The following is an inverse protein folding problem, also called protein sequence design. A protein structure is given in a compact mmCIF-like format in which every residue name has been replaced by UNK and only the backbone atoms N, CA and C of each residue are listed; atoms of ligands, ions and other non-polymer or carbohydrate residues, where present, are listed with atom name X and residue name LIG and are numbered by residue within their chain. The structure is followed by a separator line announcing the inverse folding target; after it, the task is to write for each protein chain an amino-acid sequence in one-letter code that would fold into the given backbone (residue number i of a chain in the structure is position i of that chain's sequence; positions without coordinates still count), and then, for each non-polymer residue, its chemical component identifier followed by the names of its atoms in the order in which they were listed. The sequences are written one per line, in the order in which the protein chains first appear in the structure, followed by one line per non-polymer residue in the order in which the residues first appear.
data_IF_973308240128
#
_entry.id   IF_973308240128
#
_cell.length_a   1.000
_cell.length_b   1.000
_cell.length_c   1.000
_cell.angle_alpha   90.00
_cell.angle_beta   90.00
_cell.angle_gamma   90.00
#
_symmetry.space_group_name_H-M   'P 1'
#
loop_
_entity.id
_entity.type
_entity.pdbx_description
1 polymer ?
#
# COMPACT_ATOMS: atom_id res chain seq x y z
N UNK A 1 35.30 -32.16 -21.26
CA UNK A 1 34.16 -31.62 -20.81
C UNK A 1 33.19 -32.49 -20.13
N UNK A 2 33.03 -33.71 -19.59
CA UNK A 2 32.92 -34.51 -18.64
C UNK A 2 33.88 -34.38 -17.24
N UNK A 3 35.18 -34.79 -17.72
CA UNK A 3 35.98 -33.90 -16.64
C UNK A 3 36.58 -32.83 -15.93
N UNK A 4 36.44 -32.21 -16.83
CA UNK A 4 36.72 -30.62 -16.37
C UNK A 4 34.93 -30.45 -15.74
N UNK A 5 34.26 -30.78 -16.00
CA UNK A 5 32.66 -30.91 -14.82
C UNK A 5 32.96 -31.16 -13.54
N UNK A 6 33.20 -32.44 -13.75
CA UNK A 6 33.51 -33.07 -12.37
C UNK A 6 34.86 -32.11 -11.36
N UNK A 7 36.07 -31.77 -12.08
CA UNK A 7 37.15 -31.37 -11.54
C UNK A 7 35.93 -29.67 -11.05
N UNK A 8 35.41 -28.70 -11.61
CA UNK A 8 34.92 -27.59 -11.35
C UNK A 8 33.81 -28.41 -9.87
N UNK A 9 33.21 -29.20 -10.13
CA UNK A 9 31.90 -29.86 -8.79
C UNK A 9 33.25 -30.12 -7.24
N UNK A 10 34.54 -30.73 -7.73
CA UNK A 10 35.23 -31.11 -6.72
C UNK A 10 36.15 -30.09 -6.20
N UNK A 11 35.83 -29.11 -6.70
CA UNK A 11 37.02 -27.42 -6.47
C UNK A 11 35.40 -26.97 -5.88
N UNK A 12 34.32 -26.69 -6.05
CA UNK A 12 33.35 -26.10 -5.73
C UNK A 12 32.82 -26.74 -4.17
N UNK A 13 32.78 -28.00 -4.41
CA UNK A 13 32.64 -28.94 -2.40
C UNK A 13 33.81 -27.90 -2.09
N UNK A 14 35.29 -28.83 -2.22
CA UNK A 14 36.25 -28.17 -1.57
C UNK A 14 36.02 -26.96 -0.88
N UNK A 15 36.01 -25.31 -2.12
CA UNK A 15 35.54 -23.93 -1.43
C UNK A 15 34.32 -24.06 -0.44
N UNK A 16 33.29 -24.51 -0.79
CA UNK A 16 32.26 -24.85 -0.39
C UNK A 16 32.79 -25.18 1.35
N UNK A 17 33.35 -26.33 1.84
CA UNK A 17 33.94 -26.69 2.87
C UNK A 17 35.09 -26.13 3.57
N UNK A 18 35.53 -24.91 3.01
CA UNK A 18 36.44 -24.04 3.48
C UNK A 18 35.04 -22.68 3.78
N UNK A 19 34.56 -22.05 3.10
CA UNK A 19 34.01 -21.79 3.45
C UNK A 19 33.00 -21.14 4.96
N UNK A 20 32.46 -22.30 4.72
CA UNK A 20 31.71 -23.34 5.89
C UNK A 20 31.93 -23.21 7.15
N UNK A 21 33.56 -23.07 7.36
CA UNK A 21 34.88 -23.30 8.36
C UNK A 21 35.23 -21.77 8.74
N UNK A 22 34.58 -20.94 8.02
CA UNK A 22 35.00 -19.09 8.32
C UNK A 22 33.72 -18.56 8.75
N UNK A 23 33.40 -18.01 9.99
CA UNK A 23 32.87 -17.18 10.48
C UNK A 23 33.28 -15.94 9.84
N UNK A 24 32.56 -14.86 9.85
CA UNK A 24 33.05 -12.99 9.90
C UNK A 24 31.83 -12.43 10.62
N UNK A 25 32.48 -11.63 11.14
CA UNK A 25 31.16 -10.56 11.71
C UNK A 25 31.58 -9.66 11.71
N UNK A 26 30.63 -8.60 11.45
CA UNK A 26 31.15 -6.69 10.98
C UNK A 26 30.65 -6.43 12.19
N UNK A 27 31.88 -5.85 12.48
CA UNK A 27 32.25 -4.44 14.07
C UNK A 27 31.69 -3.67 13.77
N UNK A 28 31.37 -3.15 14.42
CA UNK A 28 30.87 -1.89 15.00
C UNK A 28 30.80 -0.28 14.07
N UNK A 29 32.44 -0.49 12.85
CA UNK A 29 33.23 0.63 12.53
C UNK A 29 32.42 -0.02 10.86
N UNK A 30 31.61 -0.86 10.65
CA UNK A 30 31.42 -1.96 9.78
C UNK A 30 32.67 -2.61 8.47
N UNK A 31 33.50 -2.47 9.31
CA UNK A 31 34.87 -3.99 8.99
C UNK A 31 34.20 -5.04 8.86
N UNK A 32 34.66 -5.97 8.06
CA UNK A 32 34.66 -7.68 7.91
C UNK A 32 35.59 -8.00 8.88
N UNK A 33 34.86 -8.81 9.84
CA UNK A 33 36.40 -9.42 10.68
C UNK A 33 36.05 -11.12 11.04
N UNK A 34 37.23 -11.70 9.76
CA UNK A 34 37.11 -12.77 9.74
C UNK A 34 37.22 -13.63 11.41
N UNK A 35 36.11 -14.93 11.66
CA UNK A 35 36.69 -15.11 12.64
C UNK A 35 37.11 -17.09 12.57
N UNK A 36 38.14 -17.55 12.56
CA UNK A 36 38.25 -18.84 11.88
C UNK A 36 38.20 -19.77 13.41
N UNK A 37 36.70 -20.31 13.60
CA UNK A 37 36.68 -21.18 14.14
C UNK A 37 35.59 -21.48 15.48
N UNK A 38 34.38 -20.44 15.29
CA UNK A 38 33.21 -20.05 15.64
C UNK A 38 31.79 -21.00 14.98
N UNK A 39 31.43 -21.82 15.88
CA UNK A 39 30.12 -22.93 15.81
C UNK A 39 29.28 -22.43 14.89
N UNK A 40 28.85 -20.63 15.01
CA UNK A 40 27.29 -20.25 14.94
C UNK A 40 27.60 -19.41 13.89
N UNK A 41 27.91 -20.10 12.97
CA UNK A 41 28.15 -19.44 11.13
C UNK A 41 26.75 -19.07 10.75
N UNK A 42 25.88 -18.11 10.77
CA UNK A 42 24.84 -17.61 10.38
C UNK A 42 25.13 -18.13 8.40
N UNK A 43 26.13 -18.14 7.98
CA UNK A 43 26.84 -17.78 7.02
C UNK A 43 26.85 -19.52 6.49
N UNK A 44 26.86 -20.50 7.61
CA UNK A 44 26.97 -22.20 7.35
C UNK A 44 26.35 -22.37 6.22
N UNK A 45 24.96 -22.08 5.09
CA UNK A 45 24.53 -22.21 4.16
C UNK A 45 24.55 -21.19 3.29
N UNK A 46 25.05 -20.37 3.32
CA UNK A 46 25.40 -19.19 2.20
C UNK A 46 25.61 -19.55 0.93
N UNK A 47 24.90 -19.09 0.48
CA UNK A 47 24.58 -19.36 -1.28
C UNK A 47 26.12 -18.26 -2.06
N UNK A 48 27.20 -18.86 -2.60
CA UNK A 48 28.30 -17.48 -3.43
C UNK A 48 28.30 -17.87 -4.40
N UNK A 49 27.56 -16.91 -5.11
CA UNK A 49 27.39 -17.09 -6.24
C UNK A 49 28.74 -17.32 -7.19
N UNK A 50 29.93 -16.49 -6.80
CA UNK A 50 31.12 -16.65 -7.32
C UNK A 50 31.75 -17.92 -7.55
N UNK A 51 31.07 -19.21 -6.93
CA UNK A 51 31.66 -20.27 -6.09
C UNK A 51 30.82 -20.94 -7.52
N UNK A 52 29.32 -20.53 -7.40
CA UNK A 52 28.62 -21.53 -8.17
C UNK A 52 27.95 -21.45 -9.70
N UNK A 53 28.86 -19.95 -9.82
CA UNK A 53 28.71 -19.70 -11.68
C UNK A 53 29.89 -19.23 -11.48
N UNK A 54 31.12 -20.01 -11.54
CA UNK A 54 32.47 -19.35 -11.86
C UNK A 54 32.85 -19.10 -13.74
N UNK A 55 31.59 -19.36 -14.59
CA UNK A 55 31.80 -19.01 -15.92
C UNK A 55 31.52 -17.50 -15.70
N UNK A 56 31.31 -16.70 -14.83
CA UNK A 56 30.57 -15.24 -14.49
C UNK A 56 31.44 -14.26 -14.13
N UNK A 57 32.86 -14.76 -14.31
CA UNK A 57 34.16 -14.30 -13.92
C UNK A 57 34.65 -13.49 -14.64
N UNK A 58 35.29 -12.36 -14.22
CA UNK A 58 35.90 -11.77 -15.19
C UNK A 58 37.34 -12.41 -15.06
N UNK A 59 38.00 -11.42 -15.61
CA UNK A 59 40.12 -12.04 -15.61
C UNK A 59 40.82 -12.01 -13.90
N UNK A 60 39.81 -10.97 -13.62
CA UNK A 60 40.21 -10.61 -11.94
C UNK A 60 39.27 -11.63 -11.16
N UNK A 61 38.61 -12.41 -11.19
CA UNK A 61 37.67 -13.20 -10.75
C UNK A 61 36.52 -12.44 -10.38
N UNK A 62 36.77 -11.67 -10.26
CA UNK A 62 34.79 -10.23 -9.98
C UNK A 62 33.89 -11.12 -10.72
N UNK A 63 32.48 -11.28 -9.98
CA UNK A 63 31.53 -11.82 -10.32
C UNK A 63 31.15 -10.78 -11.14
N UNK A 64 30.38 -10.99 -12.61
CA UNK A 64 30.53 -10.37 -13.53
C UNK A 64 28.35 -9.76 -13.78
N UNK A 65 28.06 -10.95 -12.79
CA UNK A 65 26.38 -10.96 -12.92
C UNK A 65 25.80 -11.29 -14.26
N UNK A 66 24.14 -11.90 -14.08
CA UNK A 66 23.29 -12.54 -14.79
C UNK A 66 22.87 -11.58 -16.31
N UNK A 67 22.44 -11.85 -17.12
CA UNK A 67 22.28 -11.04 -18.17
C UNK A 67 20.69 -10.90 -18.18
N UNK A 68 19.77 -11.88 -17.51
CA UNK A 68 18.33 -12.04 -17.17
C UNK A 68 18.11 -12.92 -16.22
N UNK A 69 17.37 -12.57 -15.07
CA UNK A 69 16.90 -13.14 -14.24
C UNK A 69 14.93 -12.79 -14.40
N UNK A 70 14.43 -13.99 -14.42
CA UNK A 70 13.18 -14.41 -13.96
C UNK A 70 12.86 -15.25 -13.32
N UNK A 71 11.83 -14.83 -12.47
CA UNK A 71 11.39 -15.96 -11.52
C UNK A 71 9.63 -15.52 -10.77
N UNK A 72 9.55 -16.08 -9.56
CA UNK A 72 8.18 -16.16 -8.76
C UNK A 72 9.10 -15.69 -7.55
N UNK A 73 9.46 -14.78 -6.84
CA UNK A 73 10.24 -14.92 -5.13
C UNK A 73 8.77 -15.36 -4.38
N UNK A 74 9.31 -15.99 -2.83
CA UNK A 74 8.40 -16.28 -1.98
C UNK A 74 7.76 -14.91 -1.93
N UNK A 75 6.42 -15.22 -1.05
CA UNK A 75 5.72 -14.48 -0.38
C UNK A 75 5.85 -13.95 0.73
N UNK A 76 5.76 -13.52 1.84
CA UNK A 76 6.18 -13.37 3.19
C UNK A 76 6.44 -12.66 3.99
N UNK A 77 6.44 -11.89 5.59
CA UNK A 77 7.20 -11.12 6.29
C UNK A 77 7.60 -12.41 6.78
N UNK A 78 8.86 -11.58 7.32
CA UNK A 78 10.33 -12.22 8.39
C UNK A 78 9.71 -11.47 9.27
N UNK A 79 9.84 -13.30 10.42
CA UNK A 79 9.93 -12.22 11.81
C UNK A 79 10.50 -13.23 13.05
N UNK A 80 10.39 -12.50 13.98
CA UNK A 80 11.71 -13.54 15.07
C UNK A 80 10.66 -14.87 15.09
N UNK A 81 9.41 -14.86 15.71
CA UNK A 81 8.42 -15.94 15.97
C UNK A 81 7.32 -16.35 14.99
N UNK A 82 7.26 -17.48 14.78
CA UNK A 82 6.12 -17.68 13.64
C UNK A 82 5.21 -17.57 14.24
N UNK A 83 4.68 -16.12 13.63
CA UNK A 83 3.08 -15.75 14.56
C UNK A 83 1.80 -15.58 13.44
N UNK A 84 1.87 -16.45 12.51
CA UNK A 84 0.87 -16.89 11.37
C UNK A 84 1.23 -17.51 9.97
N UNK A 85 0.30 -18.04 9.59
CA UNK A 85 0.97 -19.13 8.14
C UNK A 85 1.68 -18.20 6.79
N UNK A 86 1.75 -16.95 7.11
CA UNK A 86 2.06 -15.76 6.20
C UNK A 86 4.14 -15.78 6.86
N UNK A 87 4.41 -15.45 8.01
CA UNK A 87 5.38 -15.37 8.17
C UNK A 87 6.26 -16.56 8.40
N UNK A 88 7.76 -16.27 8.06
CA UNK A 88 9.19 -17.34 7.97
C UNK A 88 9.85 -16.63 8.96
N UNK A 89 9.77 -17.82 9.96
CA UNK A 89 10.86 -18.03 11.11
C UNK A 89 11.95 -17.77 10.97
N UNK A 90 13.20 -16.80 11.54
CA UNK A 90 14.28 -16.77 10.96
C UNK A 90 15.34 -16.29 12.51
N UNK A 91 16.53 -16.96 12.35
CA UNK A 91 17.27 -16.81 13.42
C UNK A 91 17.62 -14.83 13.72
N UNK A 92 17.56 -14.47 15.15
CA UNK A 92 17.75 -13.28 15.44
C UNK A 92 18.64 -12.40 14.65
N UNK A 93 19.90 -13.34 14.77
CA UNK A 93 21.63 -12.51 14.28
C UNK A 93 21.31 -12.02 12.50
N UNK A 94 20.52 -13.50 11.74
CA UNK A 94 20.10 -13.30 10.26
C UNK A 94 19.30 -12.13 9.53
N UNK A 95 18.02 -12.02 10.86
CA UNK A 95 17.14 -10.85 10.66
C UNK A 95 18.37 -9.33 10.72
N UNK A 96 18.66 -9.71 12.02
CA UNK A 96 19.44 -8.06 11.89
C UNK A 96 20.87 -7.94 10.88
N UNK A 97 21.55 -9.18 10.31
CA UNK A 97 21.99 -8.95 9.17
C UNK A 97 21.21 -8.46 7.81
N UNK A 98 19.73 -9.01 7.34
CA UNK A 98 19.00 -8.51 6.53
C UNK A 98 18.51 -7.16 7.01
N UNK A 99 18.51 -6.61 8.12
CA UNK A 99 18.20 -4.72 8.13
C UNK A 99 19.43 -4.42 8.33
N UNK A 100 20.56 -4.32 8.77
CA UNK A 100 21.85 -3.75 8.23
C UNK A 100 22.23 -3.78 7.26
N UNK A 101 21.89 -4.51 6.55
CA UNK A 101 22.50 -4.81 5.03
C UNK A 101 22.32 -3.89 3.99
N UNK A 102 22.99 -3.43 3.43
CA UNK A 102 23.10 -2.80 1.90
C UNK A 102 22.40 -2.73 1.10
N UNK A 103 22.57 -3.72 1.01
CA UNK A 103 21.67 -4.63 -0.78
C UNK A 103 20.36 -4.80 -0.31
N UNK A 104 19.64 -4.67 1.20
CA UNK A 104 18.49 -4.67 1.45
C UNK A 104 17.50 -3.50 2.07
N UNK A 105 18.73 -2.45 1.44
CA UNK A 105 18.29 -0.89 2.01
C UNK A 105 16.81 -0.44 1.85
N UNK A 106 16.49 -0.72 0.43
CA UNK A 106 15.45 -0.29 -0.24
C UNK A 106 13.81 -1.38 0.02
N UNK A 107 14.26 -2.75 0.44
CA UNK A 107 13.54 -3.40 1.18
C UNK A 107 12.81 -2.88 2.40
N UNK A 108 13.78 -1.92 3.23
CA UNK A 108 12.63 -1.61 4.67
C UNK A 108 11.65 -0.37 4.14
N UNK A 109 10.90 -0.83 5.18
CA UNK A 109 9.76 -0.14 4.87
C UNK A 109 8.24 -1.53 6.26
N UNK A 110 8.50 -0.96 7.01
CA UNK A 110 8.04 -2.13 8.06
C UNK A 110 8.44 -3.01 8.27
N UNK A 111 7.91 -4.15 8.48
CA UNK A 111 8.01 -5.87 8.49
C UNK A 111 8.81 -5.68 7.51
N UNK A 112 10.03 -6.67 7.45
CA UNK A 112 10.85 -6.99 5.78
C UNK A 112 9.81 -7.95 5.42
N UNK A 113 9.46 -7.96 3.71
CA UNK A 113 8.86 -8.87 3.28
C UNK A 113 10.26 -9.62 1.84
N UNK A 114 10.23 -10.59 2.05
CA UNK A 114 10.70 -11.25 1.49
C UNK A 114 10.57 -11.20 -0.21
N UNK A 115 9.48 -10.63 -0.87
CA UNK A 115 9.76 -10.13 -2.17
C UNK A 115 10.39 -8.58 -2.82
N UNK A 116 10.10 -8.21 -1.62
CA UNK A 116 11.04 -6.90 -1.62
C UNK A 116 12.76 -6.97 -1.81
N UNK A 117 12.80 -7.74 -0.54
CA UNK A 117 14.46 -8.17 -0.53
C UNK A 117 15.00 -8.98 -1.94
N UNK A 118 14.14 -9.75 -2.45
CA UNK A 118 14.39 -10.34 -3.49
C UNK A 118 14.81 -9.52 -4.86
N UNK A 119 13.61 -8.16 -5.15
CA UNK A 119 14.06 -7.30 -6.25
C UNK A 119 15.17 -6.61 -5.96
N UNK A 120 15.79 -6.58 -4.59
CA UNK A 120 17.34 -5.65 -3.98
C UNK A 120 18.04 -6.77 -4.62
N UNK A 121 18.15 -8.02 -4.54
CA UNK A 121 18.86 -8.79 -4.76
C UNK A 121 18.90 -9.41 -6.23
N UNK A 122 18.09 -9.21 -6.99
CA UNK A 122 18.02 -9.86 -8.42
C UNK A 122 18.84 -8.45 -9.12
N UNK A 123 18.35 -7.22 -8.63
CA UNK A 123 19.11 -5.88 -9.29
C UNK A 123 20.87 -5.93 -8.77
N UNK A 124 20.83 -6.17 -7.65
CA UNK A 124 22.60 -7.08 -7.61
C UNK A 124 23.19 -7.67 -8.05
N UNK A 125 22.27 -8.55 -8.56
CA UNK A 125 22.81 -10.16 -9.15
C UNK A 125 22.92 -9.59 -10.94
N UNK A 126 22.42 -8.64 -11.53
CA UNK A 126 22.01 -8.47 -12.71
C UNK A 126 23.43 -7.54 -13.31
N UNK A 127 24.11 -8.11 -14.30
CA UNK A 127 25.01 -7.00 -14.85
C UNK A 127 23.95 -5.97 -15.65
N UNK A 128 24.81 -4.79 -15.72
CA UNK A 128 24.53 -3.63 -16.43
C UNK A 128 23.59 -3.63 -17.67
N UNK A 129 22.30 -2.85 -18.01
CA UNK A 129 21.50 -3.30 -19.07
C UNK A 129 20.87 -5.19 -19.28
N UNK A 130 21.23 -5.90 -18.20
CA UNK A 130 20.75 -6.95 -17.72
C UNK A 130 19.34 -6.74 -17.06
N UNK A 131 18.57 -7.74 -18.00
CA UNK A 131 16.70 -7.87 -17.65
C UNK A 131 16.57 -8.66 -16.50
N UNK A 132 15.62 -7.75 -15.68
CA UNK A 132 14.96 -8.72 -14.81
C UNK A 132 13.42 -8.80 -14.61
N UNK A 133 12.91 -9.76 -15.00
CA UNK A 133 11.11 -10.11 -14.83
C UNK A 133 10.63 -11.07 -13.37
N UNK A 134 9.92 -10.70 -12.74
CA UNK A 134 9.76 -11.04 -11.42
C UNK A 134 8.29 -10.61 -11.30
N UNK A 135 7.24 -11.71 -10.94
CA UNK A 135 6.11 -11.68 -10.14
C UNK A 135 5.76 -11.76 -8.89
N UNK A 136 4.94 -10.70 -8.15
CA UNK A 136 4.75 -10.54 -7.18
C UNK A 136 3.66 -10.06 -6.53
N UNK A 137 3.25 -9.96 -5.02
CA UNK A 137 1.51 -9.03 -5.15
C UNK A 137 1.72 -7.67 -5.73
N UNK A 138 0.84 -7.43 -6.07
CA UNK A 138 -0.15 -6.62 -6.76
C UNK A 138 0.10 -5.21 -5.60
N UNK A 139 0.38 -5.18 -3.91
CA UNK A 139 0.42 -4.46 -2.94
C UNK A 139 1.60 -3.47 -3.69
N UNK A 140 2.71 -4.27 -4.25
CA UNK A 140 3.90 -2.92 -4.77
C UNK A 140 3.30 -1.92 -5.51
N UNK A 141 2.21 -2.17 -6.05
CA UNK A 141 1.27 -1.02 -6.55
C UNK A 141 0.75 0.32 -5.91
N UNK A 142 0.66 0.40 -4.79
CA UNK A 142 -0.36 1.24 -3.99
C UNK A 142 0.12 0.89 -2.61
N UNK A 143 0.58 0.05 -2.21
CA UNK A 143 1.06 -0.38 -0.65
C UNK A 143 2.06 0.95 0.14
N UNK A 144 1.83 1.66 1.07
CA UNK A 144 2.67 2.39 1.59
C UNK A 144 4.23 1.64 2.09
N UNK A 145 4.19 0.52 2.48
CA UNK A 145 5.52 0.07 2.91
C UNK A 145 6.41 -0.53 1.81
N UNK A 146 5.69 -0.36 0.40
CA UNK A 146 6.65 -0.49 -0.68
C UNK A 146 7.10 0.78 -1.22
N UNK A 147 6.56 1.99 -0.49
CA UNK A 147 7.03 2.92 -1.29
C UNK A 147 8.48 3.27 -1.52
N UNK A 148 9.58 2.67 -0.89
CA UNK A 148 10.89 2.47 -1.05
C UNK A 148 11.23 1.43 -1.94
N UNK A 149 10.88 0.60 -2.28
CA UNK A 149 11.47 -0.48 -2.98
C UNK A 149 10.32 0.20 -4.43
N UNK A 150 9.31 0.82 -4.43
CA UNK A 150 8.81 1.08 -5.85
C UNK A 150 9.76 2.64 -5.93
N UNK A 151 10.32 3.55 -5.56
CA UNK A 151 11.36 5.01 -5.26
C UNK A 151 12.65 3.82 -6.07
N UNK A 152 12.96 2.81 -5.44
CA UNK A 152 14.09 2.01 -5.68
C UNK A 152 14.27 2.04 -6.99
N UNK A 153 13.02 0.91 -7.43
CA UNK A 153 12.93 0.70 -9.22
C UNK A 153 12.83 1.95 -10.31
N UNK A 154 12.29 2.93 -9.49
CA UNK A 154 11.66 4.21 -10.91
C UNK A 154 13.45 4.83 -11.03
N UNK A 155 13.76 4.88 -9.95
CA UNK A 155 15.05 5.85 -9.86
C UNK A 155 16.45 4.88 -10.65
N UNK A 156 16.37 3.82 -10.18
CA UNK A 156 17.81 2.48 -10.78
C UNK A 156 17.41 2.02 -11.81
N UNK A 157 16.48 1.75 -12.15
CA UNK A 157 16.33 0.68 -13.24
C UNK A 157 15.31 1.54 -14.15
N UNK A 158 15.37 1.08 -15.45
CA UNK A 158 14.49 0.91 -16.41
C UNK A 158 13.22 0.10 -16.31
N UNK A 159 12.36 1.03 -16.10
CA UNK A 159 10.89 -0.25 -15.68
C UNK A 159 9.92 -0.43 -17.08
N UNK A 160 10.19 -1.31 -17.68
CA UNK A 160 9.89 -1.79 -19.15
C UNK A 160 8.26 -2.25 -19.07
N UNK A 161 7.72 -2.55 -18.28
CA UNK A 161 6.57 -3.39 -18.49
C UNK A 161 5.83 -3.40 -16.88
N UNK A 162 5.18 -3.18 -16.62
CA UNK A 162 3.85 -3.44 -15.27
C UNK A 162 2.56 -4.34 -16.17
N UNK A 163 2.83 -5.81 -15.55
CA UNK A 163 1.07 -6.52 -15.99
C UNK A 163 0.57 -6.40 -14.83
N UNK A 164 -0.66 -6.21 -14.26
CA UNK A 164 -0.95 -6.42 -13.39
C UNK A 164 -2.70 -7.33 -13.48
N UNK A 165 -2.66 -7.93 -12.35
CA UNK A 165 -3.79 -9.16 -12.14
C UNK A 165 -4.61 -8.94 -10.98
N UNK A 166 -5.74 -7.76 -11.14
CA UNK A 166 -6.11 -7.62 -9.66
C UNK A 166 -7.06 -8.31 -9.08
N UNK A 167 -7.41 -9.13 -10.14
CA UNK A 167 -8.70 -10.42 -9.54
C UNK A 167 -8.53 -11.09 -8.73
N UNK A 168 -8.43 -11.33 -7.32
CA UNK A 168 -8.30 -12.53 -6.67
C UNK A 168 -10.02 -13.13 -6.48
N UNK A 169 -10.92 -12.35 -6.35
CA UNK A 169 -12.01 -13.20 -5.72
C UNK A 169 -12.94 -14.46 -6.80
N UNK A 170 -12.44 -14.34 -7.88
CA UNK A 170 -13.24 -15.22 -8.58
C UNK A 170 -11.87 -16.14 -8.71
N UNK A 171 -11.75 -17.49 -8.50
CA UNK A 171 -10.75 -18.09 -8.35
C UNK A 171 -10.40 -18.49 -9.64
N UNK A 172 -11.43 -18.62 -10.83
CA UNK A 172 -11.29 -19.09 -12.36
C UNK A 172 -10.39 -18.12 -12.89
N UNK A 173 -10.40 -17.30 -12.76
CA UNK A 173 -9.12 -15.79 -12.72
C UNK A 173 -8.51 -15.45 -12.23
N UNK A 174 -7.94 -15.89 -10.78
CA UNK A 174 -6.64 -15.82 -10.30
C UNK A 174 -5.64 -16.35 -11.13
N UNK A 175 -4.70 -15.53 -10.62
CA UNK A 175 -3.69 -16.39 -11.31
C UNK A 175 -2.69 -17.38 -10.62
N UNK A 176 -2.90 -17.33 -9.50
CA UNK A 176 -2.68 -18.89 -8.48
C UNK A 176 -4.00 -19.02 -7.93
N UNK A 177 -4.33 -19.96 -8.43
CA UNK A 177 -5.45 -20.64 -8.04
C UNK A 177 -5.86 -20.78 -6.04
N UNK A 178 -4.88 -21.24 -5.79
CA UNK A 178 -5.36 -21.65 -4.68
C UNK A 178 -5.10 -20.94 -3.94
N UNK A 179 -4.68 -19.58 -4.09
CA UNK A 179 -3.93 -18.48 -3.22
C UNK A 179 -4.82 -16.87 -3.76
N UNK A 180 -5.79 -16.56 -2.70
CA UNK A 180 -6.57 -15.29 -2.62
C UNK A 180 -5.56 -14.48 -2.88
N UNK A 181 -4.97 -14.04 -3.69
CA UNK A 181 -3.81 -12.63 -3.52
C UNK A 181 -3.84 -12.19 -5.59
N UNK A 182 -4.03 -10.57 -5.26
CA UNK A 182 -3.59 -9.88 -6.54
C UNK A 182 -2.16 -9.85 -6.82
N UNK A 183 -1.83 -9.82 -8.12
CA UNK A 183 -0.44 -10.09 -8.07
C UNK A 183 0.19 -9.09 -9.64
N UNK A 184 1.08 -8.79 -9.73
CA UNK A 184 1.74 -7.96 -10.89
C UNK A 184 3.13 -8.63 -11.14
N UNK A 185 3.21 -8.63 -12.63
CA UNK A 185 4.81 -8.95 -12.99
C UNK A 185 5.18 -7.47 -13.71
N UNK A 186 6.73 -7.42 -12.77
CA UNK A 186 7.44 -6.42 -13.40
C UNK A 186 8.66 -6.71 -14.51
N UNK A 187 8.99 -6.02 -15.35
CA UNK A 187 9.91 -6.04 -16.14
C UNK A 187 10.48 -5.07 -16.23
N UNK A 188 11.87 -5.24 -16.25
CA UNK A 188 12.27 -3.95 -15.53
C UNK A 188 14.45 -4.15 -16.33
N UNK A 189 14.94 -3.38 -16.88
CA UNK A 189 16.11 -3.50 -17.46
C UNK A 189 17.23 -2.44 -16.38
N UNK A 190 18.25 -2.91 -15.96
CA UNK A 190 19.22 -2.23 -14.89
C UNK A 190 19.89 -1.28 -15.54
N UNK A 191 19.58 -0.40 -15.78
CA UNK A 191 19.90 0.88 -16.50
C UNK A 191 19.09 1.99 -15.66
N UNK A 192 19.71 2.96 -15.64
CA UNK A 192 19.12 4.28 -15.31
C UNK A 192 18.65 5.30 -16.46
N UNK A 193 17.16 5.85 -16.45
CA UNK A 193 16.81 6.96 -17.24
C UNK A 193 15.95 7.97 -16.64
N UNK A 194 15.61 8.96 -17.50
CA UNK A 194 15.08 10.36 -16.82
C UNK A 194 13.99 9.93 -16.63
N UNK A 195 13.55 10.71 -15.45
CA UNK A 195 12.37 10.74 -15.18
C UNK A 195 10.75 10.71 -15.49
N UNK A 196 11.09 11.41 -16.55
CA UNK A 196 10.02 11.67 -17.69
C UNK A 196 9.92 9.86 -18.30
N UNK A 197 10.62 9.56 -18.68
CA UNK A 197 10.61 7.68 -19.09
C UNK A 197 9.36 7.34 -19.14
N UNK A 198 8.26 7.09 -20.46
CA UNK A 198 7.30 6.46 -20.09
C UNK A 198 7.64 4.64 -19.68
N UNK A 199 6.42 4.30 -18.81
CA UNK A 199 6.94 2.36 -19.33
C UNK A 199 5.23 2.10 -19.39
N UNK A 200 5.12 1.11 -19.98
CA UNK A 200 3.30 0.52 -20.06
C UNK A 200 2.71 -0.01 -18.54
N UNK A 201 1.91 0.39 -18.07
CA UNK A 201 1.29 -0.53 -17.26
C UNK A 201 -0.13 -1.70 -17.65
N UNK A 202 -0.17 -2.57 -17.48
CA UNK A 202 -1.67 -3.22 -18.37
C UNK A 202 -2.11 -3.82 -17.17
N UNK A 203 -3.75 -3.61 -17.33
CA UNK A 203 -4.15 -4.61 -16.52
C UNK A 203 -5.40 -5.21 -17.29
N UNK A 204 -4.96 -6.74 -16.30
CA UNK A 204 -5.69 -8.02 -17.09
C UNK A 204 -6.66 -8.01 -15.61
N UNK A 205 -8.02 -8.49 -16.53
CA UNK A 205 -9.34 -9.02 -15.83
C UNK A 205 -9.34 -10.43 -15.48
N UNK A 206 -8.69 -11.27 -16.19
CA UNK A 206 -8.09 -12.88 -15.91
C UNK A 206 -6.64 -13.23 -16.17
N UNK A 207 -6.66 -14.63 -15.67
CA UNK A 207 -4.94 -15.10 -15.17
C UNK A 207 -4.10 -14.78 -16.68
N UNK A 208 -4.84 -14.34 -17.13
CA UNK A 208 -3.55 -14.83 -18.30
C UNK A 208 -3.23 -13.00 -19.44
N UNK A 209 -2.01 -12.99 -19.49
CA UNK A 209 -1.41 -11.55 -20.51
C UNK A 209 -2.23 -11.22 -21.98
N UNK A 210 -2.81 -10.47 -21.66
CA UNK A 210 -3.52 -10.22 -23.16
C UNK A 210 -3.29 -9.03 -23.76
N UNK A 211 -2.43 -9.29 -24.62
CA UNK A 211 -2.13 -8.26 -25.05
C UNK A 211 -3.14 -6.76 -26.08
N UNK A 212 -3.90 -7.57 -26.10
CA UNK A 212 -5.31 -6.19 -26.94
C UNK A 212 -5.56 -5.43 -25.79
N UNK A 213 -5.43 -5.50 -24.25
CA UNK A 213 -5.81 -4.86 -23.10
C UNK A 213 -4.82 -3.70 -23.49
N UNK A 214 -5.54 -2.32 -23.58
CA UNK A 214 -5.11 -1.05 -23.77
C UNK A 214 -3.86 -0.91 -22.49
N UNK A 215 -2.33 -0.28 -22.82
CA UNK A 215 -1.93 -0.13 -22.12
C UNK A 215 -1.66 1.18 -21.97
N UNK A 216 -1.62 2.07 -20.45
CA UNK A 216 -1.41 2.76 -19.65
C UNK A 216 0.13 3.41 -19.89
N UNK A 217 0.40 4.12 -20.29
CA UNK A 217 2.25 4.95 -20.28
C UNK A 217 2.39 5.96 -19.43
N UNK A 218 2.86 5.81 -18.46
CA UNK A 218 2.51 6.90 -17.27
C UNK A 218 4.49 6.66 -17.11
N UNK A 219 5.42 7.94 -16.63
CA UNK A 219 6.25 8.33 -16.40
C UNK A 219 6.73 8.41 -14.29
N UNK A 220 7.56 8.44 -14.25
CA UNK A 220 8.11 8.84 -12.72
C UNK A 220 7.49 10.40 -12.05
N UNK A 221 7.72 11.41 -12.81
CA UNK A 221 7.03 12.71 -12.77
C UNK A 221 5.78 12.51 -12.80
N UNK A 222 4.96 11.71 -13.75
CA UNK A 222 3.60 12.03 -13.09
C UNK A 222 2.86 10.77 -11.97
N UNK A 223 3.98 9.79 -11.62
CA UNK A 223 3.53 8.74 -10.38
C UNK A 223 4.24 9.92 -9.33
N UNK A 224 4.87 11.12 -9.23
CA UNK A 224 5.37 11.92 -8.07
C UNK A 224 4.13 13.02 -8.71
N UNK A 225 3.33 13.22 -9.47
CA UNK A 225 2.59 14.36 -9.29
C UNK A 225 0.92 14.09 -8.59
N UNK A 226 0.74 12.31 -8.64
CA UNK A 226 -0.36 12.00 -8.25
C UNK A 226 -0.06 11.77 -6.73
N UNK A 227 1.43 11.33 -6.36
CA UNK A 227 1.11 10.39 -5.24
C UNK A 227 2.98 10.69 -4.90
N UNK A 228 3.36 11.68 -4.44
CA UNK A 228 4.96 12.33 -3.89
C UNK A 228 5.07 11.79 -2.71
N UNK A 229 4.25 11.31 -2.05
CA UNK A 229 4.80 10.24 -0.82
C UNK A 229 4.95 8.91 -0.54
N UNK A 230 4.24 8.50 -1.40
CA UNK A 230 4.20 6.86 -1.20
C UNK A 230 4.60 6.06 -3.04
N UNK A 231 4.30 7.26 -4.00
CA UNK A 231 4.82 7.03 -5.15
C UNK A 231 3.71 5.40 -5.87
N UNK A 232 2.72 6.11 -5.01
CA UNK A 232 0.98 4.46 -5.74
C UNK A 232 1.07 4.57 -6.89
N UNK A 233 1.04 3.73 -7.97
CA UNK A 233 1.07 3.30 -9.34
C UNK A 233 -0.08 3.41 -9.79
N UNK A 234 -1.21 4.08 -10.08
CA UNK A 234 -2.58 3.60 -10.07
C UNK A 234 -2.97 2.94 -11.14
N UNK A 235 -4.54 2.05 -10.93
CA UNK A 235 -4.91 0.91 -11.68
C UNK A 235 -6.12 1.40 -12.53
N UNK A 236 -5.43 2.34 -13.38
CA UNK A 236 -6.51 2.73 -14.72
C UNK A 236 -6.12 2.81 -15.94
N UNK A 237 -6.89 3.37 -17.05
CA UNK A 237 -6.71 2.90 -18.56
C UNK A 237 -5.93 4.58 -18.89
N UNK A 238 -5.33 4.54 -20.28
CA UNK A 238 -4.52 5.79 -21.04
C UNK A 238 -5.51 7.25 -20.49
N UNK A 239 -6.64 7.13 -20.92
CA UNK A 239 -7.39 8.54 -20.82
C UNK A 239 -8.02 8.50 -19.79
N UNK A 240 -8.20 7.63 -18.78
CA UNK A 240 -7.96 8.50 -17.14
C UNK A 240 -6.96 8.73 -16.56
N UNK A 241 -5.94 9.07 -17.16
CA UNK A 241 -4.83 9.25 -16.64
C UNK A 241 -4.59 10.85 -16.64
N UNK A 242 -5.47 11.57 -17.81
CA UNK A 242 -5.34 13.25 -17.33
C UNK A 242 -6.67 13.64 -16.16
N UNK A 243 -7.29 13.04 -16.26
CA UNK A 243 -8.44 12.98 -14.83
C UNK A 243 -7.52 12.76 -13.62
N UNK A 244 -7.04 12.22 -13.52
CA UNK A 244 -5.87 12.39 -12.34
C UNK A 244 -4.76 13.22 -12.16
N UNK A 245 -4.08 13.56 -13.48
CA UNK A 245 -3.12 14.81 -13.29
C UNK A 245 -3.87 16.01 -13.24
N UNK A 246 -5.30 16.05 -13.42
CA UNK A 246 -6.07 17.21 -13.35
C UNK A 246 -6.68 17.45 -11.86
N UNK A 247 -6.91 16.12 -11.29
CA UNK A 247 -7.33 16.36 -10.06
C UNK A 247 -6.24 16.89 -8.98
N UNK A 248 -4.93 16.29 -9.63
CA UNK A 248 -3.80 16.47 -8.77
C UNK A 248 -3.15 17.90 -8.44
N UNK A 249 -3.41 18.29 -9.69
CA UNK A 249 -3.04 20.03 -10.04
C UNK A 249 -3.36 20.93 -8.68
N UNK A 250 -2.74 21.84 -8.39
CA UNK A 250 -3.04 22.89 -7.60
C UNK A 250 -3.96 22.43 -6.54
N UNK A 251 -4.01 20.66 -5.78
CA UNK A 251 -4.68 20.48 -4.72
C UNK A 251 -3.46 20.90 -3.27
N UNK A 252 -4.72 20.87 -2.25
CA UNK A 252 -4.18 20.51 -1.15
C UNK A 252 -3.91 19.04 -0.45
N UNK A 253 -3.80 18.39 -0.14
CA UNK A 253 -3.17 16.72 0.45
C UNK A 253 -4.31 17.03 1.66
N UNK A 254 -5.60 15.49 1.83
CA UNK A 254 -5.74 15.65 3.25
C UNK A 254 -5.13 15.76 4.26
N UNK A 255 -4.04 15.42 4.25
CA UNK A 255 -3.34 15.56 5.67
C UNK A 255 -2.52 16.72 5.92
N UNK A 256 -2.98 17.79 4.84
CA UNK A 256 -2.86 19.45 5.47
C UNK A 256 -3.96 20.00 5.79
N UNK A 257 -5.48 19.39 5.53
CA UNK A 257 -6.23 19.72 6.57
C UNK A 257 -6.80 19.21 7.52
N UNK A 258 -6.85 17.88 7.68
CA UNK A 258 -6.81 16.79 8.34
C UNK A 258 -6.23 15.78 8.58
N UNK A 259 -5.30 15.05 10.02
CA UNK A 259 -4.60 13.82 10.09
C UNK A 259 -6.06 13.46 10.13
N UNK A 260 -6.14 11.99 9.46
CA UNK A 260 -6.71 10.47 9.54
C UNK A 260 -6.11 9.84 10.69
N UNK A 261 -7.16 9.60 11.88
CA UNK A 261 -7.15 8.10 12.97
C UNK A 261 -8.29 7.20 12.35
N UNK A 262 -7.74 6.35 12.94
CA UNK A 262 -7.91 4.82 13.08
C UNK A 262 -9.06 4.98 14.67
N UNK A 263 -10.13 4.51 14.61
CA UNK A 263 -11.21 4.64 16.00
C UNK A 263 -10.78 4.23 17.19
N UNK A 264 -10.53 4.74 18.47
CA UNK A 264 -9.29 4.95 19.34
C UNK A 264 -10.30 3.89 20.13
N UNK A 265 -10.88 2.62 20.21
CA UNK A 265 -10.96 1.78 20.78
C UNK A 265 -11.47 0.36 19.70
N UNK A 266 -9.99 -0.49 20.04
CA UNK A 266 -9.55 -1.55 19.66
C UNK A 266 -10.42 -2.69 20.44
N UNK A 267 -11.59 -3.32 20.04
CA UNK A 267 -12.92 -4.39 20.32
C UNK A 267 -11.58 -5.58 21.27
N UNK A 268 -10.71 -5.86 20.57
CA UNK A 268 -10.17 -7.00 21.19
C UNK A 268 -9.45 -6.82 22.69
N UNK A 269 -8.51 -5.36 22.64
CA UNK A 269 -7.67 -4.97 23.44
C UNK A 269 -8.58 -4.16 24.55
N UNK A 270 -9.49 -3.48 24.37
CA UNK A 270 -10.65 -2.99 25.36
C UNK A 270 -11.97 -4.19 25.62
N UNK A 271 -11.88 -5.00 25.29
CA UNK A 271 -13.06 -6.12 25.75
C UNK A 271 -13.82 -5.95 26.98
N UNK A 272 -12.94 -5.34 27.82
CA UNK A 272 -13.62 -5.39 29.35
C UNK A 272 -14.17 -4.19 29.28
N UNK A 273 -14.54 -3.32 28.73
CA UNK A 273 -15.05 -2.32 28.31
C UNK A 273 -16.20 -2.43 27.73
N UNK A 274 -16.36 -3.16 26.92
CA UNK A 274 -17.48 -3.23 25.85
C UNK A 274 -18.47 -4.07 26.60
N UNK A 275 -19.79 -3.67 25.96
CA UNK A 275 -21.20 -3.99 26.47
C UNK A 275 -22.29 -4.08 25.23
N UNK A 276 -23.48 -4.63 25.65
CA UNK A 276 -24.15 -4.70 25.03
C UNK A 276 -25.53 -3.79 25.37
N UNK A 277 -25.43 -2.90 26.25
CA UNK A 277 -26.40 -2.18 27.11
C UNK A 277 -26.78 -0.80 26.45
N UNK A 278 -27.66 -0.91 25.97
CA UNK A 278 -27.62 0.87 25.80
C UNK A 278 -27.98 1.55 26.69
N UNK A 279 -28.04 1.43 28.13
CA UNK A 279 -27.41 2.14 29.07
C UNK A 279 -26.13 3.12 29.08
N UNK A 280 -25.49 2.36 28.82
CA UNK A 280 -23.99 2.77 28.54
C UNK A 280 -23.63 3.87 27.36
N UNK A 281 -22.49 4.47 26.85
CA UNK A 281 -22.11 4.69 25.83
C UNK A 281 -21.85 4.30 24.62
N UNK A 282 -22.69 5.26 23.61
CA UNK A 282 -22.36 5.02 22.04
C UNK A 282 -21.34 4.68 21.74
N UNK A 283 -20.79 3.34 20.72
CA UNK A 283 -20.11 3.31 20.08
C UNK A 283 -20.41 2.65 18.49
N UNK A 284 -19.59 3.94 17.61
CA UNK A 284 -19.68 3.23 16.29
C UNK A 284 -18.84 2.16 15.82
N UNK A 285 -19.33 1.29 15.03
CA UNK A 285 -18.58 0.60 13.93
C UNK A 285 -18.81 0.70 12.96
N UNK A 286 -17.43 0.49 12.07
CA UNK A 286 -17.35 0.90 10.56
C UNK A 286 -19.20 0.39 9.78
N UNK A 287 -19.43 -0.81 10.14
CA UNK A 287 -20.65 -1.10 9.36
C UNK A 287 -22.08 0.06 9.73
N UNK A 288 -22.12 0.39 10.92
CA UNK A 288 -22.85 1.54 11.07
C UNK A 288 -22.91 2.88 10.13
N UNK A 289 -21.87 3.20 9.74
CA UNK A 289 -21.66 4.50 8.89
C UNK A 289 -21.77 4.26 7.52
N UNK A 290 -22.90 5.44 6.99
CA UNK A 290 -23.22 5.06 5.27
C UNK A 290 -22.76 6.58 4.95
N UNK A 291 -23.25 6.52 3.70
CA UNK A 291 -23.09 8.29 3.31
C UNK A 291 -24.42 9.16 3.64
N UNK A 292 -23.91 9.86 3.91
CA UNK A 292 -24.19 10.95 5.01
C UNK A 292 -25.36 10.63 6.59
N UNK A 293 -25.21 9.21 6.81
CA UNK A 293 -26.11 9.24 8.25
C UNK A 293 -25.40 8.03 8.54
N UNK A 294 -25.66 7.59 10.24
CA UNK A 294 -25.34 6.53 10.45
C UNK A 294 -26.78 5.89 11.03
N UNK A 295 -26.48 4.53 10.64
CA UNK A 295 -27.56 3.57 10.71
C UNK A 295 -27.35 2.06 11.58
N UNK A 296 -28.56 2.19 12.23
CA UNK A 296 -28.31 0.68 13.42
C UNK A 296 -28.76 -0.35 12.35
N UNK A 297 -29.82 -0.41 11.42
CA UNK A 297 -29.40 -1.98 10.74
C UNK A 297 -28.28 -2.12 9.78
N UNK A 298 -27.53 -2.91 10.28
CA UNK A 298 -26.50 -3.40 10.01
C UNK A 298 -26.50 -5.07 9.63
N UNK A 299 -26.15 -5.00 8.52
CA UNK A 299 -25.69 -6.70 8.00
C UNK A 299 -24.88 -7.71 8.51
N UNK A 300 -23.91 -6.75 9.79
CA UNK A 300 -22.70 -7.96 10.02
C UNK A 300 -22.30 -7.51 11.61
N UNK A 301 -22.04 -8.04 12.59
CA UNK A 301 -22.11 -8.04 13.74
C UNK A 301 -23.29 -7.42 14.62
N UNK A 302 -23.06 -6.76 15.86
CA UNK A 302 -23.77 -6.62 16.95
C UNK A 302 -23.43 -5.04 17.08
N UNK A 303 -24.96 -4.26 17.45
CA UNK A 303 -24.67 -2.71 18.48
C UNK A 303 -23.70 -2.98 19.31
N UNK A 304 -22.59 -2.28 19.73
CA UNK A 304 -21.89 -2.33 20.80
C UNK A 304 -21.73 -1.02 22.04
N UNK A 305 -21.50 -1.02 22.82
CA UNK A 305 -21.42 -0.26 23.58
C UNK A 305 -20.31 -0.32 24.45
N UNK A 306 -20.22 1.13 25.75
CA UNK A 306 -18.98 1.50 26.32
C UNK A 306 -18.92 1.86 27.05
N UNK A 307 -18.63 1.29 28.60
CA UNK A 307 -18.29 1.58 29.67
C UNK A 307 -17.33 2.73 29.59
N UNK A 308 -17.97 3.88 29.08
CA UNK A 308 -17.02 4.96 28.95
C UNK A 308 -16.24 5.18 30.07
N UNK A 309 -16.50 5.41 31.73
CA UNK A 309 -15.99 5.95 32.59
C UNK A 309 -14.66 5.20 32.78
N UNK A 310 -14.86 3.81 32.97
CA UNK A 310 -13.88 2.60 33.06
C UNK A 310 -12.52 2.67 32.02
N UNK A 311 -13.16 3.16 30.50
CA UNK A 311 -12.32 2.97 29.84
C UNK A 311 -11.40 4.74 30.10
N UNK A 312 -11.82 5.20 30.27
CA UNK A 312 -11.50 7.37 29.90
C UNK A 312 -10.13 6.72 31.55
N UNK A 313 -10.29 6.56 32.53
CA UNK A 313 -9.45 5.98 33.90
C UNK A 313 -8.47 5.26 33.30
N UNK A 314 -8.32 4.43 32.70
CA UNK A 314 -7.33 3.75 32.24
C UNK A 314 -6.92 4.57 31.26
N UNK A 315 -7.28 5.06 29.77
CA UNK A 315 -6.99 5.51 28.88
C UNK A 315 -6.74 7.18 27.90
N UNK A 316 -5.83 8.00 28.93
CA UNK A 316 -5.63 9.16 29.19
C UNK A 316 -5.10 10.35 27.62
N UNK A 317 -4.48 9.27 27.09
CA UNK A 317 -3.86 9.51 25.72
C UNK A 317 -5.11 10.51 25.07
N UNK A 318 -4.46 11.51 24.31
CA UNK A 318 -5.41 12.67 23.49
C UNK A 318 -6.07 12.20 22.60
N UNK A 319 -6.18 10.87 21.78
CA UNK A 319 -6.87 10.26 20.89
C UNK A 319 -8.27 9.80 21.79
N UNK A 320 -8.09 9.46 22.82
CA UNK A 320 -9.33 8.61 24.03
C UNK A 320 -10.61 10.02 24.24
N UNK A 321 -9.82 11.61 24.33
CA UNK A 321 -10.44 12.51 24.26
C UNK A 321 -11.47 13.04 22.90
N UNK A 322 -11.26 12.29 21.74
CA UNK A 322 -11.82 12.59 20.62
C UNK A 322 -12.89 12.26 20.51
N UNK A 323 -13.52 11.45 21.23
CA UNK A 323 -15.14 11.14 21.49
C UNK A 323 -16.07 12.40 21.64
N UNK A 324 -15.45 13.56 22.40
CA UNK A 324 -16.18 14.90 22.59
C UNK A 324 -15.83 15.53 21.29
N UNK A 325 -14.84 15.71 20.13
CA UNK A 325 -15.06 16.42 19.27
C UNK A 325 -16.39 16.25 18.07
N UNK A 326 -16.75 16.84 17.26
CA UNK A 326 -17.41 16.87 15.96
C UNK A 326 -16.36 16.08 15.31
N UNK A 327 -16.56 15.09 14.53
CA UNK A 327 -15.71 14.32 13.69
C UNK A 327 -16.51 13.70 12.11
N UNK A 328 -15.60 13.63 11.09
CA UNK A 328 -15.90 13.00 10.15
C UNK A 328 -15.35 11.46 10.34
N UNK A 329 -16.76 10.73 10.25
CA UNK A 329 -16.39 9.51 10.58
C UNK A 329 -16.53 8.24 9.43
N UNK A 330 -15.44 7.70 9.10
CA UNK A 330 -15.34 7.02 8.05
C UNK A 330 -15.67 5.06 8.31
N UNK A 331 -16.17 3.78 6.95
CA UNK A 331 -15.78 2.79 7.15
C UNK A 331 -14.12 2.51 7.18
N UNK A 332 -13.66 1.67 8.12
CA UNK A 332 -12.13 1.21 7.69
C UNK A 332 -12.00 0.08 6.74
N UNK A 333 -13.06 -0.86 6.46
CA UNK A 333 -12.47 -1.84 5.94
C UNK A 333 -14.09 -1.61 4.85
N UNK A 334 -13.69 -2.13 3.48
CA UNK A 334 -14.52 -2.07 2.08
C UNK A 334 -14.56 -3.03 1.69
N UNK A 335 -15.37 -3.54 0.99
CA UNK A 335 -14.49 -4.53 -0.22
C UNK A 335 -14.00 -3.73 -1.36
N UNK A 336 -12.89 -4.43 -1.67
CA UNK A 336 -12.00 -3.87 -3.03
C UNK A 336 -13.08 -4.12 -4.51
N UNK A 337 -14.37 -4.59 -4.68
CA UNK A 337 -15.09 -4.73 -5.57
C UNK A 337 -16.40 -3.56 -5.33
N UNK A 338 -16.26 -2.92 -3.76
CA UNK A 338 -18.07 -2.20 -3.43
C UNK A 338 -17.68 -1.10 -4.35
N UNK A 339 -19.11 -0.91 -5.32
CA UNK A 339 -18.90 0.21 -5.86
C UNK A 339 -18.63 1.61 -5.31
N UNK A 340 -19.06 1.84 -3.63
CA UNK A 340 -18.26 2.79 -2.96
C UNK A 340 -17.90 2.56 -1.80
N UNK A 341 -16.80 2.62 -1.87
CA UNK A 341 -15.67 2.80 -1.41
C UNK A 341 -15.33 3.47 0.23
N UNK A 342 -15.82 4.75 -0.37
CA UNK A 342 -15.76 6.04 0.65
C UNK A 342 -17.21 6.63 1.22
N UNK A 343 -17.64 5.81 2.34
CA UNK A 343 -18.71 5.80 3.54
C UNK A 343 -18.30 6.91 4.04
N UNK A 344 -18.97 8.14 4.26
CA UNK A 344 -18.73 8.84 5.63
C UNK A 344 -19.94 9.57 5.99
N UNK A 345 -19.60 10.04 7.02
CA UNK A 345 -20.87 11.03 7.44
C UNK A 345 -20.27 12.14 8.86
N UNK A 346 -21.04 12.64 9.46
CA UNK A 346 -20.44 13.63 10.97
C UNK A 346 -21.14 12.55 11.82
N UNK A 347 -19.91 12.37 13.03
CA UNK A 347 -20.84 12.00 14.40
C UNK A 347 -20.78 13.14 14.93
N UNK A 348 -21.67 13.51 15.86
CA UNK A 348 -21.82 14.57 17.20
C UNK A 348 -21.13 13.85 18.61
N UNK A 349 -20.36 14.75 19.04
CA UNK A 349 -20.33 14.86 20.59
C UNK A 349 -21.79 13.97 21.41
N UNK A 350 -21.43 13.07 21.97
CA UNK A 350 -20.46 12.10 22.50
C UNK A 350 -20.37 10.37 21.73
N UNK A 351 -19.80 10.54 20.84
CA UNK A 351 -19.45 9.07 20.08
C UNK A 351 -17.97 8.34 20.45
N UNK A 352 -18.04 6.69 20.81
CA UNK A 352 -16.77 6.70 20.68
C UNK A 352 -16.75 6.16 19.44
N UNK A 353 -15.79 5.52 18.68
CA UNK A 353 -15.00 4.46 17.42
C UNK A 353 -14.43 3.61 17.89
N UNK A 354 -15.01 2.40 17.03
CA UNK A 354 -14.03 1.36 16.93
C UNK A 354 -12.92 1.29 16.00
N UNK A 355 -12.10 0.68 16.27
CA UNK A 355 -10.83 0.13 15.45
C UNK A 355 -11.09 -0.32 13.65
N UNK A 356 -13.12 -0.30 13.18
CA UNK A 356 -13.34 -1.03 12.20
C UNK A 356 -13.65 0.56 11.42
N UNK A 357 -13.85 2.06 12.26
CA UNK A 357 -13.64 3.58 11.98
C UNK A 357 -12.39 4.16 11.90
N UNK A 358 -12.52 5.16 10.80
CA UNK A 358 -11.58 5.82 10.63
C UNK A 358 -12.39 7.41 10.84
N UNK A 359 -11.46 8.38 11.40
CA UNK A 359 -11.82 9.74 11.61
C UNK A 359 -11.11 10.86 10.51
N UNK A 360 -11.50 12.13 11.04
CA UNK A 360 -11.26 13.15 10.59
C UNK A 360 -11.60 14.14 11.49
N UNK A 361 -10.69 15.08 11.98
CA UNK A 361 -11.12 16.42 12.86
C UNK A 361 -10.44 17.75 11.76
N UNK A 362 -11.26 18.10 10.94
CA UNK A 362 -10.91 18.91 10.17
C UNK A 362 -11.10 20.54 10.96
N UNK A 363 -11.23 21.53 10.69
CA UNK A 363 -11.18 23.05 11.64
C UNK A 363 -12.80 22.98 11.27
N UNK A 364 -13.20 23.35 12.00
CA UNK A 364 -14.79 23.68 11.99
C UNK A 364 -15.64 24.98 12.24
N UNK A 365 -14.67 26.01 12.06
CA UNK A 365 -14.61 27.40 11.38
C UNK A 365 -15.76 27.13 10.07
N UNK A 366 -16.88 28.24 10.55
CA UNK A 366 -17.84 28.55 9.42
C UNK A 366 -18.21 27.01 8.48
N UNK A 367 -18.59 25.30 9.55
CA UNK A 367 -18.97 24.63 9.06
C UNK A 367 -18.06 23.84 7.64
N UNK A 368 -16.65 24.28 7.50
CA UNK A 368 -15.51 23.52 6.56
C UNK A 368 -15.52 22.30 6.59
N UNK A 369 -15.92 21.43 7.60
CA UNK A 369 -15.71 20.30 8.35
C UNK A 369 -17.27 19.84 6.58
N UNK A 370 -18.30 20.31 7.13
CA UNK A 370 -19.63 19.92 5.67
C UNK A 370 -18.70 19.97 4.27
N UNK A 371 -18.47 21.08 4.12
CA UNK A 371 -17.56 21.01 2.33
C UNK A 371 -16.81 19.78 2.37
N UNK A 372 -15.58 20.06 3.37
CA UNK A 372 -14.65 18.39 3.32
C UNK A 372 -15.25 17.06 2.82
N UNK A 373 -16.40 16.85 4.15
CA UNK A 373 -17.53 15.83 4.34
C UNK A 373 -18.18 15.31 2.08
N UNK A 374 -18.36 16.91 1.70
CA UNK A 374 -19.06 16.40 0.73
C UNK A 374 -17.79 16.05 -1.05
N UNK A 375 -17.05 17.01 -0.17
CA UNK A 375 -15.98 16.43 -1.05
C UNK A 375 -15.52 15.28 -1.16
N UNK A 376 -15.30 14.36 0.05
CA UNK A 376 -14.88 13.35 0.03
C UNK A 376 -15.93 12.46 -0.27
N UNK A 377 -17.23 12.59 0.20
CA UNK A 377 -18.29 11.90 -0.52
C UNK A 377 -18.71 11.84 -1.91
N UNK A 378 -17.78 12.63 -2.79
CA UNK A 378 -18.30 12.47 -3.53
C UNK A 378 -17.89 11.32 -4.68
N UNK A 379 -18.76 10.90 -5.90
CA UNK A 379 -18.47 9.86 -6.81
C UNK A 379 -17.09 10.14 -7.10
N UNK A 380 -16.53 11.56 -7.61
CA UNK A 380 -15.06 11.70 -8.17
C UNK A 380 -14.27 11.10 -7.38
N UNK A 381 -14.06 11.53 -5.85
CA UNK A 381 -13.02 11.47 -5.13
C UNK A 381 -13.06 9.61 -4.53
N UNK A 382 -14.47 8.96 -4.63
CA UNK A 382 -14.69 7.63 -4.24
C UNK A 382 -13.86 6.67 -5.94
N UNK A 383 -14.14 7.47 -7.35
CA UNK A 383 -13.44 7.12 -7.96
C UNK A 383 -12.04 6.84 -8.24
N UNK A 384 -11.53 8.42 -7.52
CA UNK A 384 -10.18 8.18 -7.59
C UNK A 384 -9.42 6.95 -6.38
N UNK A 385 -10.01 7.53 -5.17
CA UNK A 385 -9.79 6.17 -4.48
C UNK A 385 -9.65 4.64 -4.78
N UNK A 386 -10.82 4.72 -5.18
CA UNK A 386 -11.01 3.10 -5.51
C UNK A 386 -9.59 2.93 -6.65
N UNK A 387 -8.86 3.58 -7.38
CA UNK A 387 -7.93 2.98 -8.46
C UNK A 387 -6.66 3.39 -8.30
N UNK A 388 -6.51 3.77 -7.01
CA UNK A 388 -5.31 4.05 -6.22
C UNK A 388 -5.15 2.59 -5.34
N UNK A 389 -5.97 2.67 -4.38
CA UNK A 389 -6.37 1.33 -3.60
C UNK A 389 -6.39 0.04 -3.80
N UNK A 390 -5.38 -1.06 -3.19
CA UNK A 390 -4.92 -2.44 -3.97
C UNK A 390 -5.40 -3.40 -2.99
N UNK A 391 -6.33 -2.97 -1.66
CA UNK A 391 -6.91 -3.63 -0.29
C UNK A 391 -7.86 -3.47 0.17
N UNK A 392 -9.21 -4.41 0.68
CA UNK A 392 -9.69 -4.16 1.31
C UNK A 392 -9.73 -3.11 2.25
N UNK A 393 -8.88 -2.79 3.18
CA UNK A 393 -9.20 -1.30 4.37
C UNK A 393 -9.25 0.01 3.48
N UNK A 394 -9.77 0.77 3.97
CA UNK A 394 -9.45 2.07 3.84
C UNK A 394 -8.83 2.77 4.81
N UNK A 395 -7.12 2.58 4.55
CA UNK A 395 -6.15 3.42 5.56
C UNK A 395 -5.72 4.90 5.46
N UNK A 396 -5.49 5.27 6.64
CA UNK A 396 -5.39 6.45 7.20
C UNK A 396 -4.44 6.73 6.35
N UNK A 397 -3.57 6.41 5.46
CA UNK A 397 -2.32 7.43 4.53
C UNK A 397 -3.09 7.61 3.06
N UNK A 398 -4.03 6.33 3.24
CA UNK A 398 -4.72 6.90 1.38
C UNK A 398 -5.69 8.04 1.73
N UNK A 399 -6.32 8.05 2.66
CA UNK A 399 -7.03 9.09 2.94
C UNK A 399 -6.27 10.42 2.85
N UNK A 400 -4.96 10.07 3.91
CA UNK A 400 -4.28 11.50 4.29
C UNK A 400 -3.70 12.43 2.24
N UNK A 401 -3.34 11.26 1.45
CA UNK A 401 -3.13 11.24 0.35
C UNK A 401 -4.34 12.05 -0.49
N UNK A 402 -5.68 12.10 -0.48
CA UNK A 402 -6.41 12.42 -0.93
C UNK A 402 -6.47 13.59 -1.81
N UNK A 403 -6.36 14.26 -3.08
CA UNK A 403 -6.46 15.97 -3.48
C UNK A 403 -7.18 16.69 -3.14
N UNK A 404 -7.67 17.72 -2.52
CA UNK A 404 -8.69 18.52 -2.23
C UNK A 404 -8.39 20.08 -2.93
N UNK A 405 -9.48 20.10 -3.24
CA UNK A 405 -9.52 21.31 -4.20
C UNK A 405 -10.12 22.21 -3.66
N UNK A 406 -10.06 23.64 -3.26
CA UNK A 406 -10.57 24.45 -2.28
C UNK A 406 -12.14 25.61 -3.23
N UNK A 407 -12.54 25.37 -4.29
CA UNK A 407 -13.12 25.85 -5.21
C UNK A 407 -13.41 27.50 -4.56
N UNK A 408 -14.12 28.38 -5.28
CA UNK A 408 -14.70 29.10 -4.86
C UNK A 408 -15.52 29.69 -3.72
N UNK A 409 -15.71 30.51 -3.24
CA UNK A 409 -16.53 31.09 -1.64
C UNK A 409 -17.96 30.61 -1.98
N UNK A 410 -18.19 30.59 -2.85
CA UNK A 410 -19.64 30.48 -3.62
C UNK A 410 -20.16 28.30 -3.82
N UNK A 411 -18.94 27.97 -4.33
CA UNK A 411 -19.33 26.58 -4.35
C UNK A 411 -18.84 26.18 -2.81
N UNK A 412 -18.35 26.67 -2.10
CA UNK A 412 -17.34 25.74 -0.89
C UNK A 412 -19.47 26.11 0.10
N UNK A 413 -20.03 27.00 0.02
CA UNK A 413 -21.38 27.61 0.96
C UNK A 413 -22.67 26.86 0.43
N UNK A 414 -22.34 26.13 -1.18
CA UNK A 414 -23.74 25.59 -1.31
C UNK A 414 -23.34 24.22 -1.13
N UNK A 415 -21.81 23.79 -1.22
CA UNK A 415 -21.47 22.30 -0.87
C UNK A 415 -22.02 22.20 1.11
N UNK A 416 -21.65 23.57 1.56
CA UNK A 416 -22.15 23.26 3.10
C UNK A 416 -23.08 23.45 3.47
N UNK A 417 -23.87 24.06 2.67
CA UNK A 417 -25.60 24.01 3.02
C UNK A 417 -25.98 22.22 2.35
N UNK A 418 -26.12 22.11 1.37
CA UNK A 418 -26.24 20.59 1.02
C UNK A 418 -25.97 19.50 1.95
N UNK A 419 -25.00 19.23 2.45
CA UNK A 419 -24.22 18.50 3.02
C UNK A 419 -25.39 18.57 4.53
N UNK A 420 -25.47 19.93 5.04
CA UNK A 420 -26.20 20.37 6.32
C UNK A 420 -27.82 19.72 5.95
N UNK A 421 -28.28 19.73 5.01
CA UNK A 421 -29.96 19.24 4.41
C UNK A 421 -29.82 17.53 4.46
N UNK A 422 -28.37 17.15 3.96
CA UNK A 422 -28.48 16.01 3.75
C UNK A 422 -28.20 14.87 5.09
N UNK A 423 -27.60 15.65 5.93
CA UNK A 423 -27.60 15.02 7.50
C UNK A 423 -28.63 15.36 7.92
N UNK A 424 -29.41 15.66 7.58
CA UNK A 424 -31.11 15.52 8.65
C UNK A 424 -31.68 14.58 7.67
N UNK A 425 -31.83 14.91 6.70
CA UNK A 425 -32.49 13.97 5.26
C UNK A 425 -31.75 13.70 4.68
N UNK A 426 -31.83 12.11 4.02
CA UNK A 426 -31.24 11.92 2.86
C UNK A 426 -31.63 12.05 1.54
N UNK A 427 -31.23 12.61 0.40
CA UNK A 427 -32.14 13.08 -0.47
C UNK A 427 -30.73 12.22 -1.77
N UNK A 428 -30.78 12.04 -2.86
CA UNK A 428 -30.05 11.48 -3.66
C UNK A 428 -30.14 12.67 -4.66
N UNK A 429 -30.83 13.48 -4.67
CA UNK A 429 -30.90 14.56 -5.54
C UNK A 429 -30.12 15.37 -5.30
N UNK A 430 -29.24 16.17 -3.91
CA UNK A 430 -28.63 16.67 -3.61
C UNK A 430 -27.78 16.18 -3.45
N UNK A 431 -27.36 14.66 -3.16
CA UNK A 431 -26.23 14.36 -3.45
C UNK A 431 -25.31 14.72 -4.98
N UNK A 432 -26.32 14.34 -5.53
CA UNK A 432 -26.14 14.52 -7.51
C UNK A 432 -25.61 15.82 -7.51
N UNK A 433 -26.39 16.95 -7.23
CA UNK A 433 -26.29 18.18 -7.37
C UNK A 433 -24.26 18.70 -6.60
N UNK A 434 -24.21 17.98 -4.99
CA UNK A 434 -22.65 18.06 -4.86
C UNK A 434 -22.17 17.33 -5.99
N UNK A 435 -22.13 16.19 -6.80
CA UNK A 435 -21.28 15.46 -7.63
C UNK A 435 -21.04 16.76 -8.98
N UNK A 436 -22.41 17.65 -8.84
CA UNK A 436 -22.19 17.93 -10.25
C UNK A 436 -20.85 19.44 -9.77
N UNK A 437 -21.42 20.05 -8.49
CA UNK A 437 -20.42 20.77 -7.83
C UNK A 437 -18.92 20.79 -7.79
N UNK A 438 -18.68 19.19 -7.24
CA UNK A 438 -17.18 18.88 -7.26
C UNK A 438 -16.84 18.75 -8.92
N UNK A 439 -17.40 17.78 -9.81
CA UNK A 439 -16.79 18.07 -10.93
C UNK A 439 -16.17 19.64 -11.41
N UNK A 440 -16.96 20.50 -11.46
CA UNK A 440 -17.07 22.14 -11.76
C UNK A 440 -15.56 22.23 -10.59
N UNK A 441 -15.46 22.22 -9.76
CA UNK A 441 -14.25 22.07 -8.79
C UNK A 441 -12.96 21.98 -9.10
N UNK A 442 -12.99 20.67 -9.62
CA UNK A 442 -12.03 19.85 -10.06
C UNK A 442 -11.86 20.07 -11.84
N UNK A 443 -12.72 20.41 -12.23
CA UNK A 443 -12.73 21.25 -13.69
C UNK A 443 -12.90 19.47 -14.55
N UNK A 444 -14.26 18.64 -14.43
CA UNK A 444 -14.15 17.60 -15.51
C UNK A 444 -14.93 17.93 -16.59
N UNK A 445 -14.87 17.51 -17.58
CA UNK A 445 -15.61 17.94 -18.35
C UNK A 445 -16.58 17.22 -18.79
N UNK A 446 -17.76 17.28 -19.62
CA UNK A 446 -19.00 16.32 -19.75
C UNK A 446 -18.74 15.30 -20.59
N UNK A 447 -17.40 15.33 -21.30
CA UNK A 447 -16.98 13.82 -21.84
C UNK A 447 -16.26 13.00 -20.67
N UNK A 448 -15.76 13.67 -19.57
CA UNK A 448 -14.99 12.87 -18.43
C UNK A 448 -15.67 12.02 -17.48
N UNK A 449 -17.44 12.90 -17.44
CA UNK A 449 -18.29 12.14 -15.98
C UNK A 449 -18.94 10.55 -16.53
N UNK A 450 -19.20 10.52 -17.75
CA UNK A 450 -18.82 8.88 -18.02
C UNK A 450 -18.04 8.00 -18.15
N UNK A 451 -16.96 8.46 -17.89
CA UNK A 451 -15.53 7.71 -17.19
C UNK A 451 -15.42 7.36 -15.35
N UNK A 452 -16.15 8.32 -14.98
CA UNK A 452 -15.87 8.56 -13.61
C UNK A 452 -17.16 7.81 -13.26
N UNK A 453 -18.35 7.85 -13.73
CA UNK A 453 -20.02 7.20 -13.16
C UNK A 453 -20.04 5.60 -13.72
N UNK A 454 -19.40 5.25 -14.42
CA UNK A 454 -19.24 4.16 -15.13
C UNK A 454 -19.92 3.83 -16.61
#
# INVERSE_FOLDING_TARGET
KAEIRKNIESIKANLHSIYNQISFSVNKNMEIVFDYGSDSSIYRDAFEWAIEFPELLDEKGVFTGFDCIIGNPPYGLLNKKQNQNTSISVAPELLDYYKTSKVYEWAKGGVLNIYRMFICRCFSLLKNDGHCCLIFPLAFMGDATNSKIRQFVMENTQVDFIEAFPERDIESKRVFKEVKMSVCILGATKRKVPSSYKFSVRIHRDKYVDDNNEAMFISYDEIKAIDNKYLSIPLIRQHELSIFLKMTNECKRMSEISKCYTGEIDISLHSEFITNSSSDHSMLRGAQVQKYYITNDISQGDILFLKADGYLDKNKGEKSQHHNRRRIVMQGITGVNEKWRLKMTMAQPPYFCANSVNYLIPDMTDDFDYFILGILNSKLLNWYFAKLSTNSNVNGYEIDGLPIKMGTVEQRNEIIQLVGELLQSYDEIKVKEIDDIVYQIYGITEYEKPIIEG
#
